data_IF_408373935146
#
_entry.id   IF_408373935146
#
_cell.length_a   1.000
_cell.length_b   1.000
_cell.length_c   1.000
_cell.angle_alpha   90.00
_cell.angle_beta   90.00
_cell.angle_gamma   90.00
#
_symmetry.space_group_name_H-M   'P 1'
#
loop_
_entity.id
_entity.type
_entity.pdbx_description
1 polymer ?
#
# COMPACT_ATOMS: atom_id res chain seq x y z
N UNK A 1 -8.52 -28.98 19.07
CA UNK A 1 -8.29 -27.99 18.34
C UNK A 1 -9.51 -28.04 17.38
N UNK A 2 -10.39 -27.04 16.73
CA UNK A 2 -11.79 -26.36 16.65
C UNK A 2 -13.02 -26.66 17.68
N UNK A 3 -12.52 -27.97 18.68
CA UNK A 3 -13.83 -27.73 19.94
C UNK A 3 -14.23 -26.86 20.58
N UNK A 4 -13.51 -25.69 20.26
CA UNK A 4 -14.06 -24.20 21.36
C UNK A 4 -13.99 -23.06 19.78
N UNK A 5 -14.64 -23.72 18.38
CA UNK A 5 -14.43 -22.62 17.62
C UNK A 5 -16.22 -21.93 17.57
N UNK A 6 -16.09 -20.57 17.81
CA UNK A 6 -17.44 -19.75 18.05
C UNK A 6 -18.03 -19.81 16.73
N UNK A 7 -17.42 -19.13 15.43
CA UNK A 7 -17.57 -18.94 13.97
C UNK A 7 -16.58 -18.74 13.44
N UNK A 8 -16.74 -19.47 11.97
CA UNK A 8 -16.00 -19.08 10.58
C UNK A 8 -16.19 -18.59 9.43
N UNK A 9 -15.38 -17.54 9.08
CA UNK A 9 -15.93 -16.70 8.24
C UNK A 9 -14.67 -16.71 7.17
N UNK A 10 -14.97 -16.87 5.75
CA UNK A 10 -13.53 -17.17 4.58
C UNK A 10 -14.69 -16.02 3.45
N UNK A 11 -13.63 -14.91 3.12
CA UNK A 11 -14.10 -13.69 2.28
C UNK A 11 -13.08 -13.66 0.88
N UNK A 12 -13.07 -13.64 -0.31
CA UNK A 12 -12.60 -13.37 -1.27
C UNK A 12 -12.79 -12.36 -1.80
N UNK A 13 -12.06 -10.79 -1.89
CA UNK A 13 -12.67 -9.88 -2.66
C UNK A 13 -11.19 -9.56 -3.02
N UNK A 14 -11.05 -8.71 -3.94
CA UNK A 14 -9.45 -7.37 -4.59
C UNK A 14 -9.36 -6.25 -3.50
N UNK A 15 -8.42 -5.63 -3.27
CA UNK A 15 -8.00 -4.79 -2.13
C UNK A 15 -6.94 -4.18 -3.04
N UNK A 16 -7.10 -2.77 -3.52
CA UNK A 16 -5.89 -2.13 -3.92
C UNK A 16 -5.38 -1.65 -3.01
N UNK A 17 -3.92 -1.28 -3.25
CA UNK A 17 -3.20 -0.32 -1.78
C UNK A 17 -4.35 0.79 -1.64
N UNK A 18 -4.08 1.14 -0.26
CA UNK A 18 -4.51 2.95 -0.34
C UNK A 18 -5.18 2.99 1.70
N UNK A 19 -5.66 4.12 1.76
CA UNK A 19 -5.66 4.69 3.21
C UNK A 19 -7.40 4.24 3.53
N UNK A 20 -8.27 3.82 2.18
CA UNK A 20 -9.46 3.37 2.81
C UNK A 20 -9.63 2.11 3.21
N UNK A 21 -10.48 2.06 4.24
CA UNK A 21 -11.09 0.56 4.86
C UNK A 21 -11.95 -0.20 4.21
N UNK A 22 -11.88 -1.46 3.64
CA UNK A 22 -12.95 -2.09 3.30
C UNK A 22 -13.61 -2.45 4.56
N UNK A 23 -14.81 -2.49 4.74
CA UNK A 23 -15.67 -2.89 5.88
C UNK A 23 -16.41 -4.04 5.49
N UNK A 24 -16.31 -5.67 6.07
CA UNK A 24 -16.54 -6.65 6.07
C UNK A 24 -17.63 -7.13 7.45
N UNK A 25 -18.88 -7.94 6.87
CA UNK A 25 -19.86 -8.02 7.57
C UNK A 25 -20.15 -9.64 7.29
N UNK A 26 -20.07 -10.20 8.77
CA UNK A 26 -20.24 -11.29 8.59
C UNK A 26 -21.61 -11.58 9.66
N UNK A 27 -22.81 -12.10 9.27
CA UNK A 27 -23.99 -11.95 10.05
C UNK A 27 -24.05 -13.79 10.07
N UNK A 28 -22.92 -14.24 10.81
CA UNK A 28 -22.81 -15.57 11.41
C UNK A 28 -24.47 -15.83 11.78
N UNK A 29 -24.71 -17.36 12.12
CA UNK A 29 -25.56 -18.23 12.95
C UNK A 29 -25.47 -17.96 14.28
N UNK A 30 -24.23 -18.03 14.55
CA UNK A 30 -23.74 -18.25 15.70
C UNK A 30 -23.17 -17.20 16.44
N UNK A 31 -22.72 -16.28 15.82
CA UNK A 31 -22.53 -14.90 16.00
C UNK A 31 -22.04 -13.96 15.36
N UNK A 32 -22.07 -12.47 15.26
CA UNK A 32 -22.00 -11.70 13.96
C UNK A 32 -20.33 -10.97 14.06
N UNK A 33 -19.81 -11.14 13.10
CA UNK A 33 -18.35 -10.63 12.86
C UNK A 33 -18.12 -9.78 12.16
N UNK A 34 -18.07 -8.09 12.51
CA UNK A 34 -17.71 -6.87 11.77
C UNK A 34 -16.43 -6.74 11.80
N UNK A 35 -15.61 -6.32 11.22
CA UNK A 35 -14.18 -6.07 10.75
C UNK A 35 -14.13 -5.16 9.36
N UNK A 36 -12.63 -4.66 9.79
CA UNK A 36 -12.22 -3.54 8.10
C UNK A 36 -10.75 -4.28 8.14
N UNK A 37 -10.81 -4.21 7.20
CA UNK A 37 -9.10 -4.01 6.47
C UNK A 37 -8.77 -3.22 5.74
N UNK A 38 -7.76 -3.22 4.81
CA UNK A 38 -6.65 -2.45 4.11
C UNK A 38 -5.11 -2.40 3.96
N UNK A 39 -4.66 -2.72 2.79
CA UNK A 39 -3.21 -3.05 2.71
C UNK A 39 -2.89 -1.21 2.57
N UNK A 40 -1.93 -1.54 2.57
CA UNK A 40 -0.91 0.09 2.72
C UNK A 40 0.19 -0.56 2.26
N UNK A 41 0.89 0.40 1.20
CA UNK A 41 2.60 0.29 0.22
C UNK A 41 3.64 0.39 2.16
N UNK A 42 4.59 -0.47 2.18
CA UNK A 42 5.39 0.66 3.04
C UNK A 42 5.55 1.84 2.37
N UNK A 43 6.36 2.60 3.22
CA UNK A 43 7.41 3.79 2.91
C UNK A 43 8.92 3.68 1.89
N UNK A 44 8.21 4.19 0.97
CA UNK A 44 9.31 4.57 -0.01
C UNK A 44 8.89 3.55 -1.44
N UNK A 45 7.27 2.94 -1.13
CA UNK A 45 6.69 1.68 -1.85
C UNK A 45 5.93 2.17 -2.66
N UNK A 46 4.88 2.36 -4.23
CA UNK A 46 4.23 2.64 -4.93
C UNK A 46 3.80 1.63 -5.75
N UNK A 47 2.93 2.23 -6.49
CA UNK A 47 1.48 1.27 -7.11
C UNK A 47 0.29 0.37 -6.59
N UNK A 48 -0.02 -0.14 -7.37
CA UNK A 48 -1.01 -1.16 -6.75
C UNK A 48 -0.45 -2.32 -6.29
N UNK A 49 0.50 -2.73 -6.52
CA UNK A 49 1.36 -4.12 -6.27
C UNK A 49 2.17 -3.98 -5.07
N UNK A 50 2.72 -2.43 -4.29
CA UNK A 50 3.53 -2.02 -3.80
C UNK A 50 5.07 -2.64 -4.00
N UNK A 51 5.41 -2.66 -5.27
CA UNK A 51 6.55 -3.19 -5.72
C UNK A 51 7.78 -2.34 -6.09
N UNK A 52 6.96 -1.06 -6.71
CA UNK A 52 8.00 0.46 -7.56
C UNK A 52 8.46 0.89 -5.97
N UNK A 53 9.87 0.70 -5.83
CA UNK A 53 10.54 1.80 -5.16
C UNK A 53 10.85 3.33 -5.79
N UNK A 54 10.64 4.28 -4.69
CA UNK A 54 10.66 5.51 -4.69
C UNK A 54 11.54 6.28 -3.49
N UNK A 55 12.67 6.44 -2.95
CA UNK A 55 13.00 7.04 -2.43
C UNK A 55 13.60 8.77 -2.36
N UNK A 56 13.24 9.51 -2.12
CA UNK A 56 13.78 10.83 -2.40
C UNK A 56 15.47 10.47 -2.53
N UNK A 57 15.91 11.59 -2.88
CA UNK A 57 17.37 11.46 -2.53
C UNK A 57 17.89 13.18 -3.13
N UNK A 58 18.80 13.55 -2.47
CA UNK A 58 19.47 15.02 -3.07
C UNK A 58 20.75 14.91 -2.29
N UNK A 59 21.44 14.17 -3.02
CA UNK A 59 23.35 13.80 -2.78
C UNK A 59 23.75 13.88 -3.93
N UNK A 60 25.17 13.47 -4.28
CA UNK A 60 26.11 12.76 -5.43
C UNK A 60 25.22 11.72 -6.76
N UNK A 61 24.53 10.84 -6.20
CA UNK A 61 24.02 9.84 -6.96
C UNK A 61 22.33 10.62 -7.41
N UNK A 62 21.76 11.87 -7.37
CA UNK A 62 20.59 11.96 -7.89
C UNK A 62 20.05 13.32 -6.90
N UNK A 63 18.90 14.07 -7.53
CA UNK A 63 18.89 15.03 -6.72
C UNK A 63 16.80 14.92 -7.47
N UNK A 64 16.07 14.52 -6.76
CA UNK A 64 14.43 14.17 -7.12
C UNK A 64 14.01 14.19 -6.08
N UNK A 65 12.93 13.75 -6.05
CA UNK A 65 11.68 13.88 -5.44
C UNK A 65 10.35 12.90 -5.58
N UNK A 66 9.84 12.06 -5.12
CA UNK A 66 9.17 10.94 -5.55
C UNK A 66 7.12 11.66 -5.18
N UNK A 67 6.96 11.54 -6.96
CA UNK A 67 5.85 11.46 -6.88
C UNK A 67 4.93 10.45 -6.42
N UNK A 68 3.29 11.06 -6.37
CA UNK A 68 2.43 9.95 -5.50
C UNK A 68 2.13 9.13 -6.29
N UNK A 69 2.80 8.19 -7.46
CA UNK A 69 2.63 7.57 -8.43
C UNK A 69 4.09 6.85 -8.11
N UNK A 70 4.96 7.12 -7.46
CA UNK A 70 6.35 6.52 -6.92
C UNK A 70 7.63 7.09 -8.64
N UNK A 71 6.95 7.92 -9.89
CA UNK A 71 7.92 8.71 -10.09
C UNK A 71 8.88 9.43 -9.77
N UNK A 72 10.04 9.11 -10.29
CA UNK A 72 11.27 9.84 -9.89
C UNK A 72 10.76 11.70 -10.45
N UNK A 73 11.43 12.81 -9.98
CA UNK A 73 10.46 14.02 -10.38
C UNK A 73 11.96 14.96 -9.94
N UNK A 74 12.92 15.06 -11.15
CA UNK A 74 14.05 16.20 -10.54
C UNK A 74 13.61 17.34 -9.97
N UNK A 75 14.75 17.64 -8.90
CA UNK A 75 14.50 19.72 -8.14
C UNK A 75 14.96 20.09 -9.21
N UNK A 76 14.32 21.28 -9.19
CA UNK A 76 14.95 22.55 -10.21
C UNK A 76 15.87 22.84 -10.34
N UNK A 77 16.54 22.69 -11.90
CA UNK A 77 17.70 22.79 -12.12
C UNK A 77 18.64 21.50 -12.59
N UNK A 78 17.75 20.43 -12.21
CA UNK A 78 18.21 18.84 -12.07
C UNK A 78 17.80 17.92 -13.52
N UNK A 79 18.31 17.54 -14.12
CA UNK A 79 17.64 16.44 -15.42
C UNK A 79 18.56 15.41 -15.73
N UNK A 80 17.74 14.59 -16.66
CA UNK A 80 18.69 12.85 -16.81
C UNK A 80 17.67 12.22 -16.24
N UNK A 81 17.36 10.95 -16.48
CA UNK A 81 16.61 9.77 -15.78
C UNK A 81 17.19 9.77 -14.41
N UNK A 82 18.41 10.11 -13.62
CA UNK A 82 18.89 9.73 -12.50
C UNK A 82 18.76 10.94 -11.56
N UNK A 83 18.13 12.10 -12.19
CA UNK A 83 18.41 13.43 -12.25
C UNK A 83 20.11 14.21 -11.73
N UNK A 84 20.83 13.98 -12.61
CA UNK A 84 21.90 13.81 -11.86
C UNK A 84 23.06 14.95 -13.07
N UNK A 85 21.96 15.53 -13.49
CA UNK A 85 22.83 16.65 -15.08
C UNK A 85 22.06 17.89 -14.99
#
# INVERSE_FOLDING_TARGET
GEENLIERHSHASMVNPGDQWQSIRHPGITAHIEYRIRVRCDENYYGSKCNKQCRPRDDYFGHYRCDPSGNIVCLDGWMGEDCRT
#
